data_IF_571515228533
#
_entry.id   IF_571515228533
#
_cell.length_a   1.000
_cell.length_b   1.000
_cell.length_c   1.000
_cell.angle_alpha   90.00
_cell.angle_beta   90.00
_cell.angle_gamma   90.00
#
_symmetry.space_group_name_H-M   'P 1'
#
loop_
_entity.id
_entity.type
_entity.pdbx_description
1 polymer ?
#
# COMPACT_ATOMS: atom_id res chain seq x y z
N UNK A 1 37.54 -3.87 8.56
CA UNK A 1 37.56 -5.62 7.95
C UNK A 1 36.65 -5.89 8.92
N UNK A 2 36.79 -6.37 9.75
CA UNK A 2 35.93 -7.58 10.62
C UNK A 2 34.59 -6.86 11.22
N UNK A 3 34.98 -5.51 11.85
CA UNK A 3 33.65 -4.55 12.32
C UNK A 3 32.65 -4.31 10.65
N UNK A 4 33.05 -4.12 9.91
CA UNK A 4 32.86 -3.60 8.53
C UNK A 4 31.90 -4.87 7.88
N UNK A 5 32.15 -6.30 8.38
CA UNK A 5 31.38 -7.10 7.38
C UNK A 5 30.15 -7.96 9.19
N UNK A 6 30.62 -7.64 10.26
CA UNK A 6 29.34 -7.89 11.33
C UNK A 6 28.21 -6.25 10.88
N UNK A 7 29.00 -5.15 10.45
CA UNK A 7 27.09 -4.40 10.48
C UNK A 7 27.09 -4.67 8.99
N UNK A 8 27.49 -5.02 7.88
CA UNK A 8 26.98 -5.27 6.68
C UNK A 8 25.96 -6.81 7.09
N UNK A 9 26.26 -7.61 7.82
CA UNK A 9 25.77 -8.86 8.02
C UNK A 9 24.25 -8.85 8.67
N UNK A 10 24.25 -8.01 9.70
CA UNK A 10 23.43 -7.02 10.77
C UNK A 10 22.14 -5.95 9.78
N UNK A 11 23.15 -5.34 8.50
CA UNK A 11 21.91 -4.60 7.46
C UNK A 11 21.05 -5.92 7.16
N UNK A 12 21.72 -6.79 6.04
CA UNK A 12 21.11 -8.36 5.72
C UNK A 12 19.97 -8.71 6.83
N UNK A 13 20.34 -9.25 7.79
CA UNK A 13 19.69 -9.72 8.73
C UNK A 13 17.72 -8.70 8.82
N UNK A 14 18.33 -7.49 9.23
CA UNK A 14 16.91 -6.85 9.30
C UNK A 14 16.15 -6.03 8.02
N UNK A 15 17.11 -6.52 6.69
CA UNK A 15 16.13 -6.15 5.18
C UNK A 15 15.63 -7.95 5.44
N UNK A 16 16.16 -8.59 5.60
CA UNK A 16 15.32 -10.01 5.59
C UNK A 16 13.93 -9.68 6.42
N UNK A 17 14.53 -9.68 7.47
CA UNK A 17 12.84 -8.95 8.87
C UNK A 17 12.04 -8.09 8.20
N UNK A 18 12.39 -7.05 7.66
CA UNK A 18 11.91 -6.16 7.42
C UNK A 18 10.74 -6.70 5.83
N UNK A 19 11.16 -7.49 4.68
CA UNK A 19 11.05 -7.92 3.66
C UNK A 19 9.70 -8.82 4.23
N UNK A 20 10.13 -10.32 5.39
CA UNK A 20 9.23 -11.04 5.65
C UNK A 20 8.12 -10.50 6.38
N UNK A 21 8.35 -9.59 7.29
CA UNK A 21 7.36 -8.56 7.41
C UNK A 21 5.80 -8.07 6.36
N UNK A 22 6.00 -7.85 5.49
CA UNK A 22 5.82 -7.46 4.85
C UNK A 22 5.04 -8.65 3.77
N UNK A 23 5.73 -9.81 3.73
CA UNK A 23 5.19 -10.66 2.79
C UNK A 23 3.40 -11.33 3.11
N UNK A 24 2.89 -11.36 1.96
CA UNK A 24 1.56 -11.16 1.78
C UNK A 24 1.49 -13.00 0.98
N UNK A 25 0.51 -13.47 2.39
CA UNK A 25 0.24 -14.67 1.58
C UNK A 25 -0.91 -14.64 0.48
N UNK A 26 -0.88 -16.11 -0.15
CA UNK A 26 -1.71 -16.06 -1.44
C UNK A 26 -3.25 -16.08 -1.21
N UNK A 27 -3.78 -15.25 -2.05
CA UNK A 27 -5.30 -14.79 -1.78
C UNK A 27 -6.23 -16.55 -2.83
N UNK A 28 -7.27 -16.97 -1.76
CA UNK A 28 -7.67 -17.78 -2.60
C UNK A 28 -8.69 -17.35 -4.31
N UNK A 29 -9.12 -17.66 -4.78
CA UNK A 29 -9.45 -17.17 -6.08
C UNK A 29 -10.27 -16.29 -6.52
N UNK A 30 -11.69 -16.48 -5.63
CA UNK A 30 -12.79 -16.13 -5.50
C UNK A 30 -12.16 -14.35 -5.26
N UNK A 31 -11.76 -14.89 -3.47
CA UNK A 31 -11.03 -13.59 -2.83
C UNK A 31 -10.56 -12.42 -3.98
N UNK A 32 -9.62 -13.14 -4.46
CA UNK A 32 -8.65 -12.04 -5.33
C UNK A 32 -9.49 -11.77 -6.61
N UNK A 33 -10.74 -12.26 -7.60
CA UNK A 33 -11.55 -11.40 -8.11
C UNK A 33 -12.15 -10.49 -7.91
N UNK A 34 -12.93 -10.86 -6.71
CA UNK A 34 -13.58 -9.58 -5.66
C UNK A 34 -12.36 -8.10 -5.79
N UNK A 35 -11.37 -8.69 -5.16
CA UNK A 35 -10.56 -7.87 -4.67
C UNK A 35 -9.93 -6.92 -5.89
N UNK A 36 -9.41 -7.70 -7.13
CA UNK A 36 -9.87 -7.10 -8.67
C UNK A 36 -10.62 -5.92 -8.74
N UNK A 37 -11.96 -6.33 -8.39
CA UNK A 37 -12.70 -5.49 -8.78
C UNK A 37 -13.09 -4.17 -8.18
N UNK A 38 -12.92 -4.27 -7.26
CA UNK A 38 -12.27 -2.96 -5.94
C UNK A 38 -11.00 -2.23 -6.40
N UNK A 39 -10.56 -2.95 -7.15
CA UNK A 39 -8.92 -2.58 -7.00
C UNK A 39 -9.12 -1.49 -8.68
N UNK A 40 -9.69 -1.95 -9.40
CA UNK A 40 -10.12 -1.42 -10.89
C UNK A 40 -10.74 -0.21 -10.56
N UNK A 41 -11.89 -0.34 -9.32
CA UNK A 41 -12.96 1.01 -9.34
C UNK A 41 -11.68 1.98 -8.39
N UNK A 42 -10.96 1.47 -7.30
CA UNK A 42 -10.20 2.70 -6.64
C UNK A 42 -9.00 3.15 -7.70
N UNK A 43 -8.31 2.30 -8.57
CA UNK A 43 -7.71 2.90 -9.53
C UNK A 43 -8.54 4.02 -10.61
N UNK A 44 -9.56 3.72 -10.99
CA UNK A 44 -10.35 4.62 -12.06
C UNK A 44 -10.46 5.93 -10.95
N UNK A 45 -11.20 6.03 -9.89
CA UNK A 45 -11.77 7.14 -8.71
C UNK A 45 -10.37 7.85 -8.97
N UNK A 46 -8.36 7.21 -7.92
CA UNK A 46 -7.86 7.78 -7.78
C UNK A 46 -7.35 8.50 -9.26
N UNK A 47 -7.36 8.10 -10.48
CA UNK A 47 -7.07 8.42 -11.97
C UNK A 47 -7.99 9.64 -12.15
N UNK A 48 -9.48 9.85 -11.83
CA UNK A 48 -10.38 11.13 -12.06
C UNK A 48 -10.00 12.32 -11.36
N UNK A 49 -9.73 11.56 -10.03
CA UNK A 49 -8.61 12.75 -9.11
C UNK A 49 -7.31 13.60 -9.69
N UNK A 50 -6.44 12.89 -10.32
CA UNK A 50 -5.43 13.36 -10.45
C UNK A 50 -5.26 14.24 -12.28
N UNK A 51 -6.38 13.56 -12.99
CA UNK A 51 -6.33 14.03 -14.60
C UNK A 51 -6.97 15.38 -14.11
N UNK A 52 -7.54 16.09 -13.93
CA UNK A 52 -7.70 17.50 -13.56
C UNK A 52 -6.76 18.57 -12.58
N UNK A 53 -5.34 18.29 -11.47
CA UNK A 53 -5.06 18.74 -10.99
C UNK A 53 -3.57 19.53 -11.37
N UNK A 54 -3.64 20.79 -11.15
CA UNK A 54 -1.77 21.44 -10.96
C UNK A 54 -1.42 20.82 -10.41
N UNK A 55 -2.03 20.18 -9.11
CA UNK A 55 -1.26 19.84 -7.92
C UNK A 55 -1.44 18.72 -7.20
N UNK A 56 -0.32 17.65 -6.19
CA UNK A 56 -0.70 16.72 -6.03
C UNK A 56 -1.98 16.54 -4.88
N UNK A 57 -2.33 15.31 -5.06
CA UNK A 57 -4.07 14.84 -4.52
C UNK A 57 -3.30 14.97 -3.01
N UNK A 58 -4.63 15.41 -2.68
CA UNK A 58 -4.09 15.90 -0.51
C UNK A 58 -5.19 14.41 0.20
N UNK A 59 -4.47 14.18 1.43
CA UNK A 59 -4.59 12.69 2.01
C UNK A 59 -6.26 12.52 2.15
N UNK A 60 -7.12 14.20 2.09
CA UNK A 60 -8.92 13.55 2.64
C UNK A 60 -9.50 13.06 0.85
N UNK A 61 -8.48 13.90 0.05
CA UNK A 61 -9.74 13.77 -1.13
C UNK A 61 -9.05 12.12 -2.11
N UNK A 62 -7.90 11.32 -1.30
CA UNK A 62 -7.34 9.91 -1.52
C UNK A 62 -8.62 9.50 -0.86
N UNK A 63 -8.67 9.87 0.28
CA UNK A 63 -9.57 8.72 1.27
C UNK A 63 -11.03 8.82 0.40
N UNK A 64 -11.26 9.93 0.86
CA UNK A 64 -12.70 10.02 0.24
C UNK A 64 -12.97 8.88 -1.39
N UNK A 65 -11.94 9.02 -2.65
CA UNK A 65 -12.33 8.32 -3.21
C UNK A 65 -11.78 6.95 -2.72
N UNK A 66 -11.11 6.48 -2.08
CA UNK A 66 -11.27 5.02 -1.52
C UNK A 66 -12.07 4.54 -1.26
N UNK A 67 -12.50 5.47 -0.25
CA UNK A 67 -13.97 5.11 0.92
C UNK A 67 -15.36 5.00 -0.25
N UNK A 68 -15.02 5.45 -1.00
CA UNK A 68 -16.40 5.71 -2.24
C UNK A 68 -16.48 4.03 -2.52
N UNK A 69 -15.33 3.53 -2.77
CA UNK A 69 -15.18 2.08 -3.58
C UNK A 69 -16.07 1.17 -2.51
N UNK A 70 -16.43 1.19 -1.45
CA UNK A 70 -16.79 0.32 -0.47
C UNK A 70 -15.65 -0.41 0.48
N UNK A 71 -14.54 0.00 -0.06
CA UNK A 71 -13.58 -0.34 1.26
C UNK A 71 -13.43 -0.10 2.84
N UNK A 72 -13.29 -0.47 3.54
CA UNK A 72 -13.76 -0.65 4.84
C UNK A 72 -11.81 0.06 5.41
N UNK A 73 -11.96 0.04 7.18
CA UNK A 73 -10.45 0.46 7.34
C UNK A 73 -9.97 0.97 6.28
N UNK A 74 -10.15 2.37 6.06
CA UNK A 74 -9.12 2.89 4.93
C UNK A 74 -7.93 3.70 5.68
N UNK A 75 -6.71 3.60 4.87
CA UNK A 75 -5.31 4.12 5.65
C UNK A 75 -5.24 5.42 4.54
N UNK A 76 -4.86 6.60 4.00
CA UNK A 76 -4.29 7.15 3.65
C UNK A 76 -2.98 7.83 4.50
N UNK A 77 -2.17 7.88 3.83
CA UNK A 77 -1.03 8.64 4.70
C UNK A 77 0.25 8.75 3.81
N UNK A 78 1.19 9.68 3.98
CA UNK A 78 2.52 9.89 3.74
C UNK A 78 3.51 8.18 3.87
N UNK A 79 4.24 8.16 2.62
CA UNK A 79 4.93 6.83 3.07
C UNK A 79 6.03 7.02 4.49
N UNK A 80 6.06 5.93 5.21
CA UNK A 80 6.81 5.78 6.24
C UNK A 80 8.24 4.88 5.82
N UNK A 81 9.00 4.29 6.62
CA UNK A 81 10.23 3.60 6.10
C UNK A 81 10.31 2.09 6.09
N UNK A 82 9.15 1.58 6.24
CA UNK A 82 8.56 -0.02 6.33
C UNK A 82 7.70 0.15 4.98
N UNK A 83 7.04 1.11 4.59
CA UNK A 83 6.38 1.10 3.18
C UNK A 83 6.88 0.53 1.72
N UNK A 84 6.07 -0.19 1.50
CA UNK A 84 6.63 -0.44 -0.10
C UNK A 84 6.11 0.52 -0.88
N UNK A 85 6.75 0.51 -1.67
CA UNK A 85 6.11 2.24 -2.57
C UNK A 85 7.46 3.25 -2.51
N UNK A 86 6.76 4.75 -3.54
CA UNK A 86 7.85 5.08 -3.86
C UNK A 86 7.92 6.54 -2.66
N UNK A 87 8.87 6.91 -2.68
CA UNK A 87 9.42 7.71 -1.15
C UNK A 87 9.23 9.17 -1.02
N UNK A 88 7.90 8.88 -1.75
CA UNK A 88 6.74 10.81 -1.82
C UNK A 88 6.01 10.65 -2.22
N UNK A 89 4.82 11.48 -2.50
CA UNK A 89 3.20 11.18 -2.28
C UNK A 89 3.00 10.41 -1.37
N UNK A 90 1.46 9.83 -1.66
CA UNK A 90 0.76 9.67 -0.51
C UNK A 90 0.36 7.76 -0.79
N UNK A 91 0.48 6.95 -0.05
CA UNK A 91 -0.01 5.46 0.36
C UNK A 91 -1.44 5.54 0.78
N UNK A 92 -1.93 4.51 0.28
CA UNK A 92 -3.38 3.83 0.55
C UNK A 92 -3.44 2.41 0.82
N UNK A 93 -4.43 2.28 1.89
CA UNK A 93 -4.96 0.66 2.05
C UNK A 93 -6.59 0.44 2.45
N UNK A 94 -7.01 -0.07 2.05
CA UNK A 94 -8.34 -0.46 2.56
C UNK A 94 -8.68 -1.80 2.61
N UNK A 95 -9.33 -2.15 2.94
CA UNK A 95 -10.44 -3.76 3.39
C UNK A 95 -11.78 -4.26 2.62
N UNK A 96 -11.52 -5.11 1.55
CA UNK A 96 -12.91 -5.62 1.12
C UNK A 96 -13.55 -6.79 2.03
N UNK A 97 -13.28 -6.90 3.14
CA UNK A 97 -13.84 -7.61 4.26
C UNK A 97 -12.79 -9.12 4.50
N UNK A 98 -12.52 -9.30 2.62
CA UNK A 98 -11.81 -10.39 2.74
C UNK A 98 -10.13 -10.04 2.32
N UNK A 99 -9.65 -9.25 1.61
CA UNK A 99 -8.61 -8.86 0.84
C UNK A 99 -8.01 -7.32 1.21
N UNK A 100 -6.78 -6.96 1.52
CA UNK A 100 -6.57 -6.10 1.26
C UNK A 100 -6.21 -5.00 -0.26
N UNK A 101 -6.82 -4.02 -0.71
CA UNK A 101 -6.33 -3.39 -2.02
C UNK A 101 -5.52 -1.99 -1.23
N UNK A 102 -4.73 -1.95 -1.94
CA UNK A 102 -3.53 -0.80 -1.42
C UNK A 102 -2.53 -0.50 -2.66
N UNK A 103 -1.85 0.44 -2.08
CA UNK A 103 -0.93 1.21 -3.00
C UNK A 103 -0.28 2.85 -3.01
N UNK A 104 0.12 3.53 -4.27
CA UNK A 104 0.35 4.32 -4.09
C UNK A 104 -0.23 5.39 -4.90
N UNK A 105 -0.31 6.98 -4.51
CA UNK A 105 -1.13 8.02 -5.42
C UNK A 105 -0.19 8.79 -5.56
N UNK A 106 0.61 9.60 -6.77
CA UNK A 106 1.49 10.24 -6.84
C UNK A 106 0.67 11.24 -8.43
N UNK A 107 0.64 12.32 -8.62
CA UNK A 107 0.13 13.27 -9.76
C UNK A 107 0.34 12.20 -11.00
N UNK A 108 1.18 11.69 -11.41
CA UNK A 108 1.31 11.02 -12.82
C UNK A 108 1.88 10.01 -12.60
N UNK A 109 1.75 8.79 -11.24
CA UNK A 109 1.54 7.64 -11.05
C UNK A 109 1.00 7.01 -10.13
N UNK A 110 0.22 6.37 -10.20
CA UNK A 110 -1.27 5.58 -9.35
C UNK A 110 -0.47 3.93 -9.57
N UNK A 111 -0.38 3.24 -8.47
CA UNK A 111 -0.41 1.91 -8.62
C UNK A 111 -1.48 1.46 -7.53
N UNK A 112 -1.65 0.55 -7.87
CA UNK A 112 -3.02 -0.50 -7.19
C UNK A 112 -3.10 -2.09 -6.93
N UNK A 113 -2.63 -2.43 -6.20
CA UNK A 113 -2.18 -4.12 -5.80
C UNK A 113 -3.39 -4.75 -5.10
N UNK A 114 -3.49 -5.61 -4.89
CA UNK A 114 -4.08 -6.61 -3.83
C UNK A 114 -3.60 -7.74 -3.28
N UNK A 115 -3.97 -7.70 -2.00
CA UNK A 115 -2.79 -8.91 -1.32
C UNK A 115 -3.82 -9.25 0.00
N UNK A 116 -3.05 -10.67 0.64
CA UNK A 116 -4.14 -10.76 1.81
C UNK A 116 -3.29 -9.79 3.14
N UNK A 117 -3.75 -9.59 4.18
CA UNK A 117 -3.03 -8.34 5.45
C UNK A 117 -1.40 -8.66 5.72
N UNK A 118 -1.12 -8.25 6.11
CA UNK A 118 0.68 -8.82 6.52
C UNK A 118 0.79 -9.04 8.18
N UNK A 119 1.82 -8.95 8.19
CA UNK A 119 2.25 -10.40 9.39
C UNK A 119 1.22 -9.08 10.53
N UNK A 120 1.25 -8.01 10.59
CA UNK A 120 0.68 -7.63 12.07
C UNK A 120 -0.40 -7.19 11.95
N UNK A 121 -1.30 -7.87 10.81
CA UNK A 121 -2.37 -8.03 10.56
C UNK A 121 -3.54 -7.01 9.74
N UNK A 122 -2.85 -5.46 9.38
CA UNK A 122 -2.91 -4.66 9.21
C UNK A 122 -2.85 -5.26 7.04
N UNK A 123 -3.36 -3.75 6.84
CA UNK A 123 -3.14 -3.66 5.13
C UNK A 123 -2.18 -2.91 4.57
N UNK A 124 -1.46 -2.14 5.71
CA UNK A 124 -0.28 -1.23 5.40
C UNK A 124 0.39 -1.70 6.86
N UNK A 125 1.88 -1.59 6.84
CA UNK A 125 2.53 -1.64 8.16
C UNK A 125 2.51 -0.70 8.66
N UNK A 126 2.65 -0.50 10.14
CA UNK A 126 2.07 0.67 11.40
C UNK A 126 2.52 1.76 10.94
N UNK A 127 2.33 2.90 11.14
CA UNK A 127 3.37 3.73 10.87
C UNK A 127 4.03 3.96 12.20
N UNK A 128 5.65 4.51 11.81
CA UNK A 128 6.41 4.66 12.57
C UNK A 128 6.15 5.76 13.80
#
# INVERSE_FOLDING_TARGET
MADERVREEMLRRQQAANDAFRQRGTLEPDTAAGARACATEVLKGLNLLTAGGRDEPDEDAVRRAVTATGLTDVVVRPPGRLDLGPGDGLIFAGWTGRACVFGSVRQDDITVEIGTRIADGGCLPAPD
#
